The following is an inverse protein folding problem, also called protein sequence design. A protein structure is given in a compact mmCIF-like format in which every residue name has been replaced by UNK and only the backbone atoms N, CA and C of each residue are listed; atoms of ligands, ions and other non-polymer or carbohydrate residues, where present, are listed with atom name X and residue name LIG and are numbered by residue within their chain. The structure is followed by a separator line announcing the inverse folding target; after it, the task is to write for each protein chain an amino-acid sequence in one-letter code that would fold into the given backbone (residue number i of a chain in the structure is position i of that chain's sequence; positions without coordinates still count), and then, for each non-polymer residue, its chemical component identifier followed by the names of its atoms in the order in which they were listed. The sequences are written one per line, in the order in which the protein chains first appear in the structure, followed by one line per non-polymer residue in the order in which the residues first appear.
data_IF_827596833464
#
_entry.id   IF_827596833464
#
_cell.length_a   1.000
_cell.length_b   1.000
_cell.length_c   1.000
_cell.angle_alpha   90.00
_cell.angle_beta   90.00
_cell.angle_gamma   90.00
#
_symmetry.space_group_name_H-M   'P 1'
#
loop_
_entity.id
_entity.type
_entity.pdbx_description
1 polymer ?
2 non-polymer ?
3 water ?
#
# COMPACT_ATOMS: atom_id res chain seq x y z
N UNK A 1 -2.53 1.37 -36.31
CA UNK A 1 -2.82 2.75 -35.94
C UNK A 1 -3.48 2.80 -34.56
N UNK A 2 -2.83 3.49 -33.64
CA UNK A 2 -3.24 3.50 -32.24
C UNK A 2 -2.73 4.79 -31.61
N UNK A 3 -3.38 5.93 -31.90
CA UNK A 3 -2.79 7.21 -31.47
C UNK A 3 -2.89 7.44 -29.97
N UNK A 4 -3.89 6.88 -29.31
CA UNK A 4 -4.13 7.23 -27.92
C UNK A 4 -4.81 6.09 -27.19
N UNK A 5 -4.19 4.93 -27.13
CA UNK A 5 -4.78 3.82 -26.36
C UNK A 5 -4.86 4.13 -24.88
N UNK A 6 -5.79 3.46 -24.21
CA UNK A 6 -5.77 3.47 -22.75
C UNK A 6 -4.55 2.71 -22.25
N UNK A 7 -4.08 3.06 -21.05
CA UNK A 7 -2.95 2.36 -20.46
C UNK A 7 -3.31 1.84 -19.08
N UNK A 8 -2.78 0.69 -18.72
CA UNK A 8 -3.08 0.07 -17.43
C UNK A 8 -1.78 -0.29 -16.73
N UNK A 9 -1.60 0.17 -15.50
CA UNK A 9 -0.42 -0.22 -14.73
C UNK A 9 -0.71 -1.57 -14.08
N UNK A 10 0.19 -2.52 -14.29
CA UNK A 10 -0.02 -3.92 -13.90
C UNK A 10 0.67 -4.11 -12.56
N UNK A 11 -0.03 -3.79 -11.48
CA UNK A 11 0.56 -3.80 -10.14
C UNK A 11 0.38 -5.14 -9.45
N UNK A 12 1.40 -5.54 -8.70
CA UNK A 12 1.29 -6.75 -7.91
C UNK A 12 2.61 -7.47 -7.76
N UNK A 13 2.60 -8.54 -6.97
CA UNK A 13 3.86 -9.17 -6.58
C UNK A 13 4.43 -10.13 -7.62
N UNK A 14 3.95 -10.05 -8.87
CA UNK A 14 4.52 -10.93 -9.89
C UNK A 14 6.02 -10.69 -10.07
N UNK A 15 6.51 -9.47 -9.77
CA UNK A 15 7.94 -9.22 -9.84
C UNK A 15 8.74 -10.15 -8.94
N UNK A 16 8.13 -10.72 -7.90
CA UNK A 16 8.83 -11.62 -7.00
C UNK A 16 8.75 -13.10 -7.41
N UNK A 17 8.06 -13.38 -8.52
CA UNK A 17 8.00 -14.73 -9.07
C UNK A 17 9.41 -15.19 -9.43
N UNK A 18 9.64 -16.50 -9.49
CA UNK A 18 11.01 -16.99 -9.76
C UNK A 18 11.49 -16.66 -11.17
N UNK A 19 10.59 -16.27 -12.07
CA UNK A 19 10.93 -15.79 -13.40
C UNK A 19 10.75 -14.29 -13.51
N UNK A 20 10.73 -13.58 -12.39
CA UNK A 20 10.54 -12.12 -12.35
C UNK A 20 9.21 -11.68 -12.96
N UNK A 21 8.22 -12.59 -13.04
CA UNK A 21 6.90 -12.29 -13.51
C UNK A 21 6.67 -12.52 -15.00
N UNK A 22 7.68 -13.00 -15.72
CA UNK A 22 7.59 -13.06 -17.18
C UNK A 22 6.36 -13.85 -17.65
N UNK A 23 6.11 -15.03 -17.06
CA UNK A 23 4.93 -15.79 -17.49
C UNK A 23 3.63 -15.01 -17.24
N UNK A 24 3.51 -14.36 -16.08
CA UNK A 24 2.31 -13.58 -15.79
C UNK A 24 2.17 -12.40 -16.75
N UNK A 25 3.25 -11.64 -16.93
CA UNK A 25 3.18 -10.46 -17.80
C UNK A 25 2.98 -10.85 -19.25
N UNK A 26 3.57 -11.96 -19.70
CA UNK A 26 3.33 -12.39 -21.07
C UNK A 26 1.86 -12.70 -21.29
N UNK A 27 1.19 -13.26 -20.27
CA UNK A 27 -0.23 -13.53 -20.41
C UNK A 27 -1.04 -12.23 -20.42
N UNK A 28 -0.66 -11.25 -19.60
CA UNK A 28 -1.29 -9.94 -19.62
C UNK A 28 -1.19 -9.35 -21.01
N UNK A 29 -0.02 -9.42 -21.62
CA UNK A 29 0.15 -8.89 -22.96
C UNK A 29 -0.74 -9.62 -23.96
N UNK A 30 -0.82 -10.96 -23.85
CA UNK A 30 -1.67 -11.71 -24.77
C UNK A 30 -3.14 -11.32 -24.62
N UNK A 31 -3.58 -11.08 -23.38
CA UNK A 31 -4.97 -10.69 -23.18
C UNK A 31 -5.29 -9.36 -23.84
N UNK A 32 -4.31 -8.46 -23.92
CA UNK A 32 -4.57 -7.14 -24.46
C UNK A 32 -4.34 -7.07 -25.97
N UNK A 33 -3.88 -8.15 -26.59
CA UNK A 33 -3.56 -8.13 -28.01
C UNK A 33 -4.75 -7.74 -28.86
N UNK A 34 -4.55 -6.79 -29.77
CA UNK A 34 -5.60 -6.38 -30.67
C UNK A 34 -6.62 -5.41 -30.11
N UNK A 35 -6.42 -4.94 -28.88
CA UNK A 35 -7.29 -3.97 -28.26
C UNK A 35 -6.56 -2.64 -28.08
N UNK A 36 -7.35 -1.58 -27.99
CA UNK A 36 -6.88 -0.20 -27.83
C UNK A 36 -6.46 0.07 -26.39
N UNK A 37 -5.62 -0.79 -25.83
CA UNK A 37 -5.16 -0.68 -24.45
C UNK A 37 -3.79 -1.34 -24.37
N UNK A 38 -2.88 -0.72 -23.62
CA UNK A 38 -1.51 -1.22 -23.53
C UNK A 38 -1.09 -1.35 -22.06
N UNK A 39 -0.25 -2.32 -21.72
CA UNK A 39 0.18 -2.49 -20.34
C UNK A 39 1.42 -1.68 -20.01
N UNK A 40 1.45 -1.21 -18.76
CA UNK A 40 2.65 -0.59 -18.18
C UNK A 40 3.11 -1.54 -17.08
N UNK A 41 4.26 -2.16 -17.29
CA UNK A 41 4.74 -3.26 -16.45
C UNK A 41 5.74 -2.70 -15.46
N UNK A 42 5.66 -3.03 -14.17
CA UNK A 42 6.61 -2.51 -13.20
C UNK A 42 8.04 -2.75 -13.64
N UNK A 43 8.89 -1.80 -13.26
CA UNK A 43 10.27 -1.72 -13.69
C UNK A 43 11.18 -2.45 -12.74
N UNK A 44 10.60 -3.34 -11.91
CA UNK A 44 11.29 -3.94 -10.79
C UNK A 44 12.52 -4.72 -11.24
N UNK A 45 12.54 -5.14 -12.51
CA UNK A 45 13.76 -5.64 -13.14
C UNK A 45 14.14 -4.82 -14.36
N UNK A 46 13.58 -3.62 -14.51
CA UNK A 46 14.04 -2.69 -15.54
C UNK A 46 15.29 -1.98 -15.04
N UNK A 47 15.11 -1.13 -14.03
CA UNK A 47 16.17 -0.28 -13.53
C UNK A 47 16.84 -0.90 -12.32
N UNK A 48 18.10 -0.56 -12.14
CA UNK A 48 18.85 -0.98 -10.96
C UNK A 48 18.86 0.16 -9.95
N UNK A 49 18.86 -0.23 -8.67
CA UNK A 49 18.77 0.75 -7.61
C UNK A 49 17.35 0.94 -7.16
N UNK A 50 17.13 0.88 -5.84
CA UNK A 50 15.78 1.04 -5.31
C UNK A 50 15.21 2.41 -5.63
N UNK A 51 16.04 3.45 -5.67
CA UNK A 51 15.53 4.78 -5.98
C UNK A 51 14.95 4.82 -7.38
N UNK A 52 15.70 4.30 -8.35
CA UNK A 52 15.26 4.40 -9.74
C UNK A 52 14.05 3.50 -10.00
N UNK A 53 14.01 2.32 -9.39
CA UNK A 53 12.84 1.45 -9.54
C UNK A 53 11.60 2.17 -9.06
N UNK A 54 11.66 2.75 -7.86
CA UNK A 54 10.49 3.44 -7.30
C UNK A 54 10.10 4.62 -8.17
N UNK A 55 11.08 5.40 -8.63
CA UNK A 55 10.78 6.53 -9.50
C UNK A 55 10.16 6.07 -10.80
N UNK A 56 10.68 5.00 -11.39
CA UNK A 56 10.17 4.50 -12.67
C UNK A 56 8.74 3.96 -12.51
N UNK A 57 8.48 3.24 -11.43
CA UNK A 57 7.12 2.76 -11.21
C UNK A 57 6.16 3.91 -11.02
N UNK A 58 6.55 4.92 -10.26
CA UNK A 58 5.69 6.07 -10.04
C UNK A 58 5.40 6.77 -11.36
N UNK A 59 6.42 6.92 -12.22
CA UNK A 59 6.22 7.41 -13.58
C UNK A 59 5.10 6.69 -14.29
N UNK A 60 5.08 5.36 -14.21
CA UNK A 60 4.05 4.60 -14.89
C UNK A 60 2.67 4.81 -14.24
N UNK A 61 2.63 4.91 -12.91
CA UNK A 61 1.37 5.16 -12.24
C UNK A 61 0.83 6.53 -12.63
N UNK A 62 1.70 7.53 -12.69
CA UNK A 62 1.23 8.86 -13.07
C UNK A 62 0.69 8.84 -14.50
N UNK A 63 1.27 8.01 -15.35
CA UNK A 63 0.90 7.98 -16.76
C UNK A 63 -0.39 7.23 -17.02
N UNK A 64 -0.75 6.28 -16.14
CA UNK A 64 -1.76 5.30 -16.47
C UNK A 64 -3.18 5.86 -16.42
N UNK A 65 -4.06 5.17 -17.15
CA UNK A 65 -5.49 5.39 -17.20
C UNK A 65 -6.15 4.60 -16.04
N UNK A 66 -5.65 3.39 -15.78
CA UNK A 66 -6.18 2.54 -14.72
C UNK A 66 -5.04 1.74 -14.12
N UNK A 67 -5.24 1.27 -12.90
CA UNK A 67 -4.36 0.31 -12.26
C UNK A 67 -5.17 -0.96 -12.05
N UNK A 68 -4.61 -2.11 -12.44
CA UNK A 68 -5.14 -3.40 -12.02
C UNK A 68 -4.14 -3.97 -11.03
N UNK A 69 -4.56 -4.10 -9.77
CA UNK A 69 -3.68 -4.46 -8.67
C UNK A 69 -4.00 -5.86 -8.17
N UNK A 70 -3.00 -6.73 -8.13
CA UNK A 70 -3.13 -8.07 -7.56
C UNK A 70 -3.01 -7.95 -6.05
N UNK A 71 -4.14 -8.06 -5.35
CA UNK A 71 -4.16 -7.99 -3.89
C UNK A 71 -4.32 -9.38 -3.27
N UNK A 72 -3.89 -10.42 -3.98
CA UNK A 72 -3.88 -11.78 -3.44
C UNK A 72 -2.97 -11.87 -2.22
N UNK A 73 -3.18 -12.86 -1.36
CA UNK A 73 -2.31 -13.02 -0.19
C UNK A 73 -0.85 -13.10 -0.60
N UNK A 74 0.00 -12.41 0.16
CA UNK A 74 1.43 -12.32 -0.11
C UNK A 74 2.20 -12.55 1.20
N UNK A 75 2.77 -13.74 1.35
CA UNK A 75 3.59 -14.12 2.50
C UNK A 75 2.81 -14.13 3.80
N UNK A 76 1.51 -13.96 3.74
CA UNK A 76 0.58 -14.00 4.87
C UNK A 76 -0.82 -14.00 4.27
N UNK A 77 -1.82 -13.73 5.09
CA UNK A 77 -3.16 -13.55 4.56
C UNK A 77 -3.38 -12.12 4.06
N UNK A 78 -2.36 -11.23 4.18
CA UNK A 78 -2.44 -9.85 3.73
C UNK A 78 -1.84 -9.68 2.34
N UNK A 79 -2.35 -8.70 1.59
CA UNK A 79 -1.74 -8.38 0.29
C UNK A 79 -0.34 -7.79 0.42
N UNK A 80 0.27 -7.60 -0.74
CA UNK A 80 1.61 -7.02 -0.82
C UNK A 80 1.55 -5.52 -0.54
N UNK A 81 2.38 -5.05 0.40
CA UNK A 81 2.35 -3.63 0.77
C UNK A 81 2.83 -2.73 -0.37
N UNK A 82 3.73 -3.24 -1.21
CA UNK A 82 4.16 -2.44 -2.35
C UNK A 82 3.03 -2.15 -3.31
N UNK A 83 2.22 -3.17 -3.60
CA UNK A 83 1.03 -2.99 -4.42
C UNK A 83 0.05 -2.05 -3.75
N UNK A 84 -0.14 -2.21 -2.43
CA UNK A 84 -1.04 -1.32 -1.68
C UNK A 84 -0.61 0.14 -1.80
N UNK A 85 0.70 0.42 -1.68
CA UNK A 85 1.21 1.77 -1.88
C UNK A 85 0.85 2.29 -3.26
N UNK A 86 1.03 1.47 -4.29
CA UNK A 86 0.76 1.91 -5.65
C UNK A 86 -0.71 2.18 -5.85
N UNK A 87 -1.57 1.40 -5.21
CA UNK A 87 -3.00 1.64 -5.27
C UNK A 87 -3.33 2.97 -4.61
N UNK A 88 -2.65 3.29 -3.51
CA UNK A 88 -2.92 4.55 -2.85
C UNK A 88 -2.47 5.72 -3.70
N UNK A 89 -1.31 5.58 -4.34
CA UNK A 89 -0.80 6.60 -5.23
C UNK A 89 -1.78 6.85 -6.37
N UNK A 90 -2.26 5.77 -7.00
CA UNK A 90 -3.23 5.90 -8.08
C UNK A 90 -4.54 6.50 -7.59
N UNK A 91 -5.00 6.10 -6.39
CA UNK A 91 -6.24 6.66 -5.88
C UNK A 91 -6.14 8.16 -5.69
N UNK A 92 -5.01 8.66 -5.17
CA UNK A 92 -4.85 10.09 -4.97
C UNK A 92 -4.90 10.86 -6.29
N UNK A 93 -4.41 10.25 -7.36
CA UNK A 93 -4.42 10.88 -8.68
C UNK A 93 -5.75 10.70 -9.40
N UNK A 94 -6.71 9.96 -8.81
CA UNK A 94 -7.99 9.82 -9.46
C UNK A 94 -8.07 8.79 -10.56
N UNK A 95 -7.18 7.80 -10.57
CA UNK A 95 -7.19 6.76 -11.58
C UNK A 95 -8.36 5.80 -11.38
N UNK A 96 -8.68 5.05 -12.44
CA UNK A 96 -9.61 3.93 -12.32
C UNK A 96 -8.92 2.83 -11.53
N UNK A 97 -9.53 2.39 -10.42
CA UNK A 97 -8.91 1.42 -9.52
C UNK A 97 -9.60 0.08 -9.68
N UNK A 98 -8.85 -0.93 -10.07
CA UNK A 98 -9.37 -2.29 -10.20
C UNK A 98 -8.46 -3.24 -9.44
N UNK A 99 -9.07 -4.15 -8.67
CA UNK A 99 -8.30 -5.05 -7.82
C UNK A 99 -8.81 -6.47 -7.96
N UNK A 100 -7.93 -7.42 -7.68
CA UNK A 100 -8.35 -8.81 -7.68
C UNK A 100 -7.59 -9.57 -6.61
N UNK A 101 -8.14 -10.72 -6.22
CA UNK A 101 -7.47 -11.62 -5.29
C UNK A 101 -7.88 -13.05 -5.61
N UNK A 102 -6.92 -13.96 -5.52
CA UNK A 102 -7.23 -15.38 -5.60
C UNK A 102 -7.96 -15.90 -4.36
N UNK A 103 -8.18 -15.05 -3.35
CA UNK A 103 -8.92 -15.42 -2.14
C UNK A 103 -9.79 -14.22 -1.74
N UNK A 104 -11.06 -14.24 -2.17
CA UNK A 104 -11.96 -13.13 -1.91
C UNK A 104 -12.86 -13.37 -0.69
N UNK A 105 -12.58 -14.38 0.13
CA UNK A 105 -13.31 -14.56 1.38
C UNK A 105 -13.12 -13.33 2.27
N UNK A 106 -14.13 -12.95 3.05
CA UNK A 106 -13.95 -11.86 4.02
C UNK A 106 -12.79 -12.17 4.96
N UNK A 107 -12.19 -11.11 5.51
CA UNK A 107 -11.05 -11.28 6.41
C UNK A 107 -11.38 -12.16 7.61
N UNK A 108 -12.58 -12.00 8.19
CA UNK A 108 -12.91 -12.77 9.38
C UNK A 108 -13.03 -14.26 9.04
N UNK A 109 -13.34 -14.59 7.79
CA UNK A 109 -13.34 -16.00 7.41
C UNK A 109 -11.91 -16.50 7.19
N UNK A 110 -11.07 -15.68 6.55
CA UNK A 110 -9.65 -16.00 6.40
C UNK A 110 -8.98 -16.26 7.74
N UNK A 111 -9.17 -15.36 8.70
CA UNK A 111 -8.52 -15.46 10.00
C UNK A 111 -9.29 -16.33 10.99
N UNK A 112 -10.53 -16.70 10.67
CA UNK A 112 -11.30 -17.57 11.53
C UNK A 112 -11.87 -16.92 12.77
N UNK A 113 -11.65 -15.63 12.98
CA UNK A 113 -12.21 -14.90 14.12
C UNK A 113 -12.09 -13.41 13.85
N UNK A 114 -12.69 -12.62 14.74
CA UNK A 114 -12.56 -11.17 14.74
C UNK A 114 -11.29 -10.70 15.43
N UNK A 115 -10.51 -11.62 16.01
CA UNK A 115 -9.22 -11.28 16.59
C UNK A 115 -8.30 -12.48 16.43
N UNK A 116 -7.10 -12.23 15.92
CA UNK A 116 -6.15 -13.28 15.61
C UNK A 116 -4.78 -12.85 16.10
N UNK A 117 -4.18 -13.67 16.96
CA UNK A 117 -2.86 -13.38 17.54
C UNK A 117 -2.84 -12.01 18.21
N UNK A 118 -3.90 -11.69 18.93
CA UNK A 118 -3.95 -10.45 19.66
C UNK A 118 -4.17 -9.21 18.82
N UNK A 119 -4.45 -9.37 17.53
CA UNK A 119 -4.66 -8.25 16.62
C UNK A 119 -6.02 -8.40 15.97
N UNK A 120 -6.80 -7.32 15.95
CA UNK A 120 -8.17 -7.44 15.47
C UNK A 120 -8.24 -7.54 13.95
N UNK A 121 -9.33 -8.17 13.49
CA UNK A 121 -9.58 -8.43 12.08
C UNK A 121 -10.79 -7.61 11.65
N UNK A 122 -10.62 -6.77 10.63
CA UNK A 122 -11.70 -5.94 10.12
C UNK A 122 -12.89 -6.80 9.71
N UNK A 123 -14.10 -6.32 10.02
CA UNK A 123 -15.33 -7.10 9.88
C UNK A 123 -16.35 -6.32 9.06
N UNK A 124 -16.00 -6.03 7.80
CA UNK A 124 -16.84 -5.26 6.90
C UNK A 124 -17.22 -6.06 5.66
N UNK A 125 -17.03 -7.38 5.69
CA UNK A 125 -17.33 -8.21 4.54
C UNK A 125 -16.39 -8.04 3.37
N UNK A 126 -15.17 -7.51 3.61
CA UNK A 126 -14.19 -7.29 2.55
C UNK A 126 -13.02 -8.26 2.72
N UNK A 127 -12.33 -8.62 1.63
CA UNK A 127 -11.27 -9.63 1.72
C UNK A 127 -9.94 -9.10 2.22
N UNK A 128 -9.81 -7.79 2.43
CA UNK A 128 -8.55 -7.19 2.85
C UNK A 128 -8.86 -5.81 3.40
N UNK A 129 -7.81 -5.16 3.90
CA UNK A 129 -7.88 -3.84 4.53
C UNK A 129 -8.79 -2.91 3.74
N UNK A 130 -9.72 -2.26 4.47
CA UNK A 130 -10.77 -1.48 3.84
C UNK A 130 -10.25 -0.28 3.03
N UNK A 131 -9.04 0.21 3.33
CA UNK A 131 -8.50 1.29 2.51
C UNK A 131 -8.33 0.87 1.07
N UNK A 132 -8.16 -0.42 0.83
CA UNK A 132 -7.87 -0.92 -0.51
C UNK A 132 -9.12 -1.16 -1.33
N UNK A 133 -10.28 -0.79 -0.82
CA UNK A 133 -11.57 -1.06 -1.45
C UNK A 133 -12.29 0.27 -1.67
N UNK A 134 -12.63 0.58 -2.92
CA UNK A 134 -13.28 1.85 -3.24
C UNK A 134 -14.75 1.71 -3.63
N UNK A 135 -15.37 0.55 -3.38
CA UNK A 135 -16.72 0.29 -3.81
C UNK A 135 -16.83 -0.63 -5.01
N UNK A 136 -15.80 -0.71 -5.85
CA UNK A 136 -15.82 -1.65 -6.97
C UNK A 136 -15.72 -3.08 -6.49
N UNK A 137 -16.39 -3.99 -7.21
CA UNK A 137 -16.20 -5.43 -6.98
C UNK A 137 -14.71 -5.78 -6.94
N UNK A 138 -14.36 -6.72 -6.05
CA UNK A 138 -13.05 -7.37 -6.08
C UNK A 138 -13.14 -8.57 -7.01
N UNK A 139 -12.31 -8.59 -8.05
CA UNK A 139 -12.36 -9.65 -9.04
C UNK A 139 -11.52 -10.84 -8.59
N UNK A 140 -11.67 -11.94 -9.32
CA UNK A 140 -11.03 -13.19 -8.92
C UNK A 140 -9.63 -13.37 -9.50
N UNK A 141 -9.29 -12.61 -10.53
CA UNK A 141 -8.10 -12.88 -11.34
C UNK A 141 -7.80 -11.62 -12.14
N UNK A 142 -6.58 -11.54 -12.68
CA UNK A 142 -6.32 -10.49 -13.66
C UNK A 142 -7.32 -10.56 -14.81
N UNK A 143 -7.55 -11.76 -15.35
CA UNK A 143 -8.53 -11.96 -16.43
C UNK A 143 -9.86 -11.28 -16.11
N UNK A 144 -10.36 -11.47 -14.89
CA UNK A 144 -11.68 -10.93 -14.57
C UNK A 144 -11.63 -9.41 -14.45
N UNK A 145 -10.55 -8.87 -13.86
CA UNK A 145 -10.42 -7.43 -13.72
C UNK A 145 -10.27 -6.78 -15.08
N UNK A 146 -9.52 -7.41 -15.98
CA UNK A 146 -9.30 -6.83 -17.29
C UNK A 146 -10.57 -6.91 -18.12
N UNK A 147 -11.30 -8.01 -18.01
CA UNK A 147 -12.56 -8.10 -18.74
C UNK A 147 -13.53 -7.01 -18.27
N UNK A 148 -13.52 -6.70 -16.96
CA UNK A 148 -14.33 -5.57 -16.50
C UNK A 148 -13.85 -4.24 -17.12
N UNK A 149 -12.54 -4.01 -17.16
CA UNK A 149 -12.03 -2.83 -17.86
C UNK A 149 -12.50 -2.78 -19.31
N UNK A 150 -12.39 -3.89 -20.04
CA UNK A 150 -12.84 -3.90 -21.45
C UNK A 150 -14.31 -3.50 -21.57
N UNK A 151 -15.15 -4.00 -20.66
CA UNK A 151 -16.58 -3.73 -20.76
C UNK A 151 -16.91 -2.28 -20.47
N UNK A 152 -16.21 -1.66 -19.52
CA UNK A 152 -16.63 -0.38 -18.97
C UNK A 152 -15.72 0.80 -19.28
N UNK A 153 -14.46 0.56 -19.64
CA UNK A 153 -13.51 1.66 -19.72
C UNK A 153 -12.75 1.71 -21.03
N UNK A 154 -12.94 0.73 -21.92
CA UNK A 154 -12.12 0.66 -23.12
C UNK A 154 -12.60 1.64 -24.18
N UNK A 155 -13.82 1.46 -24.67
CA UNK A 155 -14.33 2.31 -25.75
C UNK A 155 -15.21 3.43 -25.22
N UNK B 5 -0.98 26.29 12.60
CA UNK B 5 -0.93 25.01 13.33
C UNK B 5 -0.92 23.80 12.39
N UNK B 6 0.23 23.15 12.28
CA UNK B 6 0.40 22.03 11.37
C UNK B 6 -0.43 20.82 11.81
N UNK B 7 -0.64 19.90 10.87
CA UNK B 7 -1.34 18.64 11.14
C UNK B 7 -0.53 17.48 10.59
N UNK B 8 -0.48 16.39 11.35
CA UNK B 8 0.20 15.16 10.94
C UNK B 8 -0.80 14.01 11.00
N UNK B 9 -0.89 13.27 9.89
CA UNK B 9 -1.69 12.06 9.86
C UNK B 9 -0.92 10.92 10.52
N UNK B 10 -1.56 10.27 11.49
CA UNK B 10 -0.92 9.25 12.32
C UNK B 10 -1.31 7.90 11.74
N UNK B 11 -0.51 7.41 10.80
CA UNK B 11 -0.83 6.19 10.06
C UNK B 11 -0.12 5.00 10.69
N UNK B 12 -0.83 3.87 10.80
CA UNK B 12 -0.21 2.67 11.31
C UNK B 12 -1.20 1.72 11.94
N UNK B 13 -0.76 0.48 12.19
CA UNK B 13 -1.67 -0.58 12.64
C UNK B 13 -1.93 -0.59 14.15
N UNK B 14 -1.59 0.49 14.87
CA UNK B 14 -1.95 0.57 16.27
C UNK B 14 -3.42 0.32 16.48
N UNK B 15 -4.25 0.69 15.51
CA UNK B 15 -5.71 0.57 15.62
C UNK B 15 -6.16 -0.88 15.80
N UNK B 16 -5.32 -1.86 15.44
CA UNK B 16 -5.66 -3.28 15.56
C UNK B 16 -5.22 -3.88 16.90
N UNK B 17 -4.53 -3.10 17.74
CA UNK B 17 -4.16 -3.57 19.06
C UNK B 17 -5.41 -3.79 19.91
N UNK B 18 -5.31 -4.60 20.96
CA UNK B 18 -6.49 -4.80 21.83
C UNK B 18 -7.10 -3.51 22.35
N UNK B 19 -6.30 -2.48 22.61
CA UNK B 19 -6.86 -1.24 23.14
C UNK B 19 -7.26 -0.26 22.03
N UNK B 20 -7.42 -0.75 20.81
CA UNK B 20 -7.77 0.06 19.63
C UNK B 20 -6.77 1.20 19.41
N UNK B 21 -5.54 1.02 19.89
CA UNK B 21 -4.51 2.04 19.73
C UNK B 21 -4.53 3.12 20.78
N UNK B 22 -5.29 2.93 21.86
CA UNK B 22 -5.45 3.96 22.89
C UNK B 22 -4.11 4.42 23.43
N UNK B 23 -3.26 3.46 23.82
CA UNK B 23 -1.98 3.84 24.42
C UNK B 23 -1.08 4.54 23.40
N UNK B 24 -1.04 4.02 22.17
CA UNK B 24 -0.21 4.62 21.12
C UNK B 24 -0.62 6.06 20.87
N UNK B 25 -1.92 6.30 20.66
CA UNK B 25 -2.38 7.65 20.35
C UNK B 25 -2.23 8.58 21.55
N UNK B 26 -2.49 8.09 22.77
CA UNK B 26 -2.25 8.91 23.95
C UNK B 26 -0.79 9.35 24.01
N UNK B 27 0.13 8.44 23.66
CA UNK B 27 1.55 8.81 23.62
C UNK B 27 1.80 9.85 22.54
N UNK B 28 1.15 9.68 21.38
CA UNK B 28 1.28 10.67 20.31
C UNK B 28 0.75 12.02 20.75
N UNK B 29 -0.46 12.03 21.32
CA UNK B 29 -1.05 13.29 21.81
C UNK B 29 -0.13 13.98 22.82
N UNK B 30 0.43 13.21 23.76
CA UNK B 30 1.28 13.80 24.79
C UNK B 30 2.51 14.46 24.19
N UNK B 31 3.11 13.83 23.18
CA UNK B 31 4.34 14.35 22.59
C UNK B 31 4.09 15.64 21.79
N UNK B 32 2.94 15.75 21.14
CA UNK B 32 2.67 16.90 20.29
C UNK B 32 1.98 18.03 21.02
N UNK B 33 1.60 17.83 22.29
CA UNK B 33 0.95 18.89 23.05
C UNK B 33 1.90 20.05 23.28
N UNK B 34 1.48 21.24 22.82
CA UNK B 34 2.23 22.45 23.08
C UNK B 34 3.33 22.75 22.09
N UNK B 35 3.25 22.19 20.87
CA UNK B 35 4.31 22.34 19.88
C UNK B 35 3.78 22.82 18.53
N UNK B 36 2.59 23.42 18.50
CA UNK B 36 1.98 24.03 17.31
C UNK B 36 1.62 23.00 16.24
N UNK B 37 1.56 21.73 16.63
CA UNK B 37 1.18 20.63 15.75
C UNK B 37 0.02 19.89 16.40
N UNK B 38 -0.85 19.31 15.58
CA UNK B 38 -1.99 18.57 16.10
C UNK B 38 -2.10 17.24 15.34
N UNK B 39 -2.30 16.12 16.04
CA UNK B 39 -2.40 14.85 15.34
C UNK B 39 -3.75 14.68 14.66
N UNK B 40 -3.71 14.01 13.52
CA UNK B 40 -4.91 13.61 12.81
C UNK B 40 -5.00 12.09 12.98
N UNK B 41 -5.90 11.65 13.85
CA UNK B 41 -6.00 10.23 14.19
C UNK B 41 -6.98 9.54 13.26
N UNK B 42 -6.60 8.39 12.67
CA UNK B 42 -7.50 7.67 11.76
C UNK B 42 -8.88 7.45 12.39
N UNK B 43 -9.90 7.49 11.53
CA UNK B 43 -11.29 7.47 11.96
C UNK B 43 -11.85 6.07 12.14
N UNK B 44 -11.00 5.06 12.27
CA UNK B 44 -11.47 3.67 12.26
C UNK B 44 -12.42 3.34 13.41
N UNK B 45 -12.60 4.23 14.38
CA UNK B 45 -13.68 4.03 15.34
C UNK B 45 -14.34 5.34 15.73
N UNK B 46 -14.38 6.30 14.81
CA UNK B 46 -15.27 7.46 14.93
C UNK B 46 -16.25 7.56 13.76
N UNK B 47 -16.00 6.84 12.67
CA UNK B 47 -16.91 6.72 11.54
C UNK B 47 -17.45 5.30 11.46
N UNK B 48 -18.62 5.17 10.83
CA UNK B 48 -19.34 3.89 10.76
C UNK B 48 -19.30 3.36 9.33
N UNK B 49 -18.88 2.11 9.18
CA UNK B 49 -18.82 1.47 7.88
C UNK B 49 -17.51 1.70 7.15
N UNK B 50 -17.14 0.75 6.30
CA UNK B 50 -15.86 0.80 5.63
C UNK B 50 -15.78 1.98 4.65
N UNK B 51 -16.90 2.38 4.04
CA UNK B 51 -16.85 3.44 3.05
C UNK B 51 -16.53 4.78 3.70
N UNK B 52 -17.25 5.12 4.78
CA UNK B 52 -17.02 6.41 5.40
C UNK B 52 -15.71 6.46 6.19
N UNK B 53 -15.27 5.31 6.73
CA UNK B 53 -13.95 5.26 7.35
C UNK B 53 -12.87 5.57 6.33
N UNK B 54 -12.96 4.95 5.16
CA UNK B 54 -11.96 5.21 4.13
C UNK B 54 -11.99 6.67 3.68
N UNK B 55 -13.18 7.22 3.46
CA UNK B 55 -13.30 8.58 2.98
C UNK B 55 -12.77 9.58 4.00
N UNK B 56 -13.10 9.39 5.28
CA UNK B 56 -12.63 10.35 6.28
C UNK B 56 -11.12 10.25 6.48
N UNK B 57 -10.56 9.04 6.38
CA UNK B 57 -9.11 8.88 6.45
C UNK B 57 -8.43 9.56 5.27
N UNK B 58 -8.98 9.38 4.06
CA UNK B 58 -8.46 10.07 2.89
C UNK B 58 -8.55 11.58 3.06
N UNK B 59 -9.69 12.07 3.58
CA UNK B 59 -9.83 13.50 3.85
C UNK B 59 -8.71 14.01 4.75
N UNK B 60 -8.36 13.23 5.78
CA UNK B 60 -7.30 13.67 6.69
C UNK B 60 -5.94 13.68 6.00
N UNK B 61 -5.68 12.72 5.11
CA UNK B 61 -4.42 12.71 4.39
C UNK B 61 -4.33 13.93 3.48
N UNK B 62 -5.44 14.28 2.81
CA UNK B 62 -5.43 15.47 1.97
C UNK B 62 -5.19 16.73 2.79
N UNK B 63 -5.68 16.76 4.03
CA UNK B 63 -5.55 17.95 4.86
C UNK B 63 -4.21 18.03 5.57
N UNK B 64 -3.49 16.92 5.73
CA UNK B 64 -2.31 16.93 6.57
C UNK B 64 -1.15 17.67 5.89
N UNK B 65 -0.17 18.04 6.71
CA UNK B 65 1.12 18.56 6.24
C UNK B 65 2.13 17.45 6.07
N UNK B 66 2.12 16.46 6.96
CA UNK B 66 3.00 15.32 6.88
C UNK B 66 2.28 14.08 7.40
N UNK B 67 2.84 12.92 7.06
CA UNK B 67 2.36 11.63 7.54
C UNK B 67 3.50 10.96 8.29
N UNK B 68 3.24 10.47 9.49
CA UNK B 68 4.15 9.58 10.18
C UNK B 68 3.53 8.20 10.15
N UNK B 69 4.15 7.30 9.39
CA UNK B 69 3.62 5.96 9.15
C UNK B 69 4.43 4.95 9.94
N UNK B 70 3.75 4.14 10.73
CA UNK B 70 4.34 3.02 11.45
C UNK B 70 4.40 1.83 10.48
N UNK B 71 5.59 1.57 9.91
CA UNK B 71 5.81 0.44 9.02
C UNK B 71 6.39 -0.78 9.74
N UNK B 72 6.14 -0.89 11.04
CA UNK B 72 6.58 -2.05 11.80
C UNK B 72 5.94 -3.33 11.24
N UNK B 73 6.58 -4.48 11.43
CA UNK B 73 5.98 -5.74 10.95
C UNK B 73 4.57 -5.91 11.52
N UNK B 74 3.66 -6.32 10.64
CA UNK B 74 2.26 -6.52 10.99
C UNK B 74 1.82 -7.87 10.47
N UNK B 75 1.62 -8.82 11.39
CA UNK B 75 1.10 -10.17 11.10
C UNK B 75 2.09 -11.03 10.33
N UNK B 76 3.13 -10.43 9.79
CA UNK B 76 4.23 -11.13 9.17
C UNK B 76 5.48 -10.28 9.37
N UNK B 77 6.45 -10.43 8.47
CA UNK B 77 7.61 -9.54 8.49
C UNK B 77 7.41 -8.30 7.64
N UNK B 78 6.24 -8.15 7.01
CA UNK B 78 5.82 -7.07 6.14
C UNK B 78 4.99 -6.05 6.90
N UNK B 79 5.11 -4.76 6.57
CA UNK B 79 4.27 -3.74 7.22
C UNK B 79 2.80 -3.93 6.88
N UNK B 80 1.96 -3.11 7.51
CA UNK B 80 0.52 -3.13 7.27
C UNK B 80 0.16 -2.50 5.92
N UNK B 81 -0.63 -3.21 5.10
CA UNK B 81 -0.99 -2.71 3.77
C UNK B 81 -1.84 -1.45 3.83
N UNK B 82 -2.71 -1.31 4.85
CA UNK B 82 -3.51 -0.10 4.92
C UNK B 82 -2.65 1.13 5.14
N UNK B 83 -1.60 1.00 5.94
CA UNK B 83 -0.65 2.07 6.16
C UNK B 83 0.13 2.36 4.89
N UNK B 84 0.55 1.30 4.21
CA UNK B 84 1.22 1.44 2.90
C UNK B 84 0.37 2.23 1.92
N UNK B 85 -0.94 1.91 1.85
CA UNK B 85 -1.84 2.65 0.97
C UNK B 85 -1.85 4.13 1.32
N UNK B 86 -1.96 4.43 2.62
CA UNK B 86 -2.04 5.82 3.03
C UNK B 86 -0.74 6.55 2.73
N UNK B 87 0.39 5.86 2.83
CA UNK B 87 1.66 6.46 2.47
C UNK B 87 1.71 6.78 0.98
N UNK B 88 1.18 5.88 0.14
CA UNK B 88 1.15 6.14 -1.29
C UNK B 88 0.24 7.28 -1.65
N UNK B 89 -0.92 7.36 -0.98
CA UNK B 89 -1.83 8.49 -1.17
C UNK B 89 -1.13 9.80 -0.83
N UNK B 90 -0.46 9.83 0.33
CA UNK B 90 0.27 11.02 0.75
C UNK B 90 1.42 11.33 -0.20
N UNK B 91 2.10 10.30 -0.71
CA UNK B 91 3.24 10.54 -1.62
C UNK B 91 2.78 11.17 -2.92
N UNK B 92 1.63 10.73 -3.43
CA UNK B 92 1.11 11.30 -4.67
C UNK B 92 0.74 12.77 -4.51
N UNK B 93 0.38 13.18 -3.30
CA UNK B 93 0.01 14.55 -2.98
C UNK B 93 1.20 15.41 -2.59
N UNK B 94 2.40 14.85 -2.56
CA UNK B 94 3.57 15.62 -2.21
C UNK B 94 3.69 15.96 -0.75
N UNK B 95 3.06 15.19 0.14
CA UNK B 95 3.19 15.43 1.56
C UNK B 95 4.59 15.07 2.03
N UNK B 96 4.95 15.59 3.21
CA UNK B 96 6.17 15.15 3.89
C UNK B 96 5.95 13.74 4.39
N UNK B 97 6.88 12.84 4.01
CA UNK B 97 6.74 11.42 4.32
C UNK B 97 7.77 11.03 5.36
N UNK B 98 7.29 10.55 6.51
CA UNK B 98 8.14 10.07 7.59
C UNK B 98 7.67 8.68 7.97
N UNK B 99 8.60 7.77 8.18
CA UNK B 99 8.28 6.39 8.50
C UNK B 99 9.18 5.90 9.62
N UNK B 100 8.71 4.86 10.33
CA UNK B 100 9.55 4.20 11.32
C UNK B 100 9.17 2.73 11.37
N UNK B 101 10.05 1.95 12.00
CA UNK B 101 9.76 0.54 12.22
C UNK B 101 10.50 0.10 13.48
N UNK B 102 9.87 -0.79 14.24
CA UNK B 102 10.54 -1.37 15.39
C UNK B 102 11.60 -2.40 15.00
N UNK B 103 11.70 -2.73 13.70
CA UNK B 103 12.69 -3.70 13.20
C UNK B 103 13.21 -3.14 11.89
N UNK B 104 14.38 -2.52 11.92
CA UNK B 104 14.94 -1.91 10.72
C UNK B 104 16.05 -2.75 10.07
N UNK B 105 16.12 -4.05 10.40
CA UNK B 105 17.05 -4.92 9.71
C UNK B 105 16.68 -5.02 8.24
N UNK B 106 17.66 -5.18 7.35
CA UNK B 106 17.32 -5.37 5.93
C UNK B 106 16.42 -6.58 5.72
N UNK B 107 15.63 -6.53 4.64
CA UNK B 107 14.65 -7.59 4.40
C UNK B 107 15.31 -8.96 4.33
N UNK B 108 16.48 -9.04 3.68
CA UNK B 108 17.17 -10.32 3.54
C UNK B 108 17.58 -10.87 4.90
N UNK B 109 17.93 -9.97 5.84
CA UNK B 109 18.21 -10.41 7.20
C UNK B 109 16.96 -10.97 7.87
N UNK B 110 15.85 -10.23 7.76
CA UNK B 110 14.59 -10.66 8.37
C UNK B 110 14.17 -12.03 7.86
N UNK B 111 14.30 -12.25 6.54
CA UNK B 111 13.82 -13.48 5.95
C UNK B 111 14.85 -14.61 5.98
N UNK B 112 16.13 -14.28 6.08
CA UNK B 112 17.18 -15.28 6.14
C UNK B 112 17.80 -15.65 4.81
N UNK B 113 17.12 -15.36 3.70
CA UNK B 113 17.65 -15.63 2.38
C UNK B 113 17.05 -14.63 1.40
N UNK B 114 17.41 -14.77 0.12
CA UNK B 114 16.84 -13.97 -0.94
C UNK B 114 15.59 -14.60 -1.54
N UNK B 115 15.10 -15.70 -0.94
CA UNK B 115 13.83 -16.30 -1.34
C UNK B 115 13.20 -16.96 -0.12
N UNK B 116 11.91 -16.73 0.07
CA UNK B 116 11.15 -17.40 1.10
C UNK B 116 9.78 -17.73 0.54
N UNK B 117 9.33 -18.96 0.76
CA UNK B 117 8.01 -19.41 0.28
C UNK B 117 7.89 -19.21 -1.23
N UNK B 118 8.98 -19.45 -1.95
CA UNK B 118 8.96 -19.38 -3.41
C UNK B 118 8.95 -17.99 -3.99
N UNK B 119 9.11 -16.95 -3.16
CA UNK B 119 9.03 -15.56 -3.57
C UNK B 119 10.33 -14.85 -3.22
N UNK B 120 10.87 -14.08 -4.17
CA UNK B 120 12.14 -13.42 -3.94
C UNK B 120 12.02 -12.35 -2.86
N UNK B 121 13.13 -12.06 -2.21
CA UNK B 121 13.22 -11.05 -1.16
C UNK B 121 14.08 -9.91 -1.67
N UNK B 122 13.54 -8.69 -1.62
CA UNK B 122 14.28 -7.52 -2.10
C UNK B 122 15.57 -7.36 -1.33
N UNK B 123 16.64 -6.99 -2.05
CA UNK B 123 18.00 -6.96 -1.51
C UNK B 123 18.64 -5.61 -1.79
N UNK B 124 18.05 -4.55 -1.20
CA UNK B 124 18.53 -3.19 -1.38
C UNK B 124 18.95 -2.55 -0.07
N UNK B 125 19.25 -3.36 0.96
CA UNK B 125 19.63 -2.82 2.24
C UNK B 125 18.51 -2.12 2.98
N UNK B 126 17.26 -2.32 2.55
CA UNK B 126 16.09 -1.65 3.06
C UNK B 126 15.28 -2.60 3.95
N UNK B 127 14.60 -2.06 4.97
CA UNK B 127 13.84 -2.93 5.90
C UNK B 127 12.50 -3.41 5.37
N UNK B 128 12.01 -2.87 4.26
CA UNK B 128 10.72 -3.26 3.72
C UNK B 128 10.68 -2.91 2.24
N UNK B 129 9.52 -3.12 1.64
CA UNK B 129 9.32 -2.94 0.21
C UNK B 129 9.82 -1.57 -0.25
N UNK B 130 10.59 -1.56 -1.35
CA UNK B 130 11.29 -0.33 -1.73
C UNK B 130 10.33 0.80 -2.09
N UNK B 131 9.09 0.52 -2.48
CA UNK B 131 8.15 1.60 -2.74
C UNK B 131 7.92 2.46 -1.50
N UNK B 132 8.10 1.91 -0.30
CA UNK B 132 7.80 2.63 0.94
C UNK B 132 8.93 3.54 1.39
N UNK B 133 9.98 3.66 0.58
CA UNK B 133 11.20 4.34 0.98
C UNK B 133 11.51 5.42 -0.04
N UNK B 134 11.52 6.68 0.39
CA UNK B 134 11.70 7.80 -0.52
C UNK B 134 13.07 8.46 -0.40
N UNK B 135 14.02 7.83 0.31
CA UNK B 135 15.35 8.37 0.51
C UNK B 135 15.63 8.82 1.93
N UNK B 136 14.59 9.22 2.67
CA UNK B 136 14.77 9.61 4.06
C UNK B 136 15.05 8.39 4.91
N UNK B 137 15.83 8.59 5.97
CA UNK B 137 16.15 7.48 6.88
C UNK B 137 14.87 6.92 7.48
N UNK B 138 14.89 5.63 7.77
CA UNK B 138 13.79 4.98 8.48
C UNK B 138 14.09 5.09 9.97
N UNK B 139 13.19 5.73 10.70
CA UNK B 139 13.42 6.00 12.11
C UNK B 139 13.05 4.78 12.94
N UNK B 140 13.40 4.83 14.23
CA UNK B 140 13.21 3.70 15.12
C UNK B 140 11.90 3.73 15.88
N UNK B 141 11.20 4.87 15.89
CA UNK B 141 10.03 5.04 16.73
C UNK B 141 9.26 6.27 16.27
N UNK B 142 8.03 6.41 16.77
CA UNK B 142 7.28 7.63 16.50
C UNK B 142 8.01 8.85 17.05
N UNK B 143 8.59 8.73 18.24
CA UNK B 143 9.32 9.84 18.83
C UNK B 143 10.46 10.31 17.93
N UNK B 144 11.22 9.36 17.38
CA UNK B 144 12.32 9.75 16.51
C UNK B 144 11.80 10.43 15.25
N UNK B 145 10.76 9.87 14.64
CA UNK B 145 10.16 10.50 13.46
C UNK B 145 9.57 11.86 13.80
N UNK B 146 8.93 11.99 14.96
CA UNK B 146 8.32 13.28 15.31
C UNK B 146 9.38 14.31 15.66
N UNK B 147 10.47 13.88 16.31
CA UNK B 147 11.57 14.80 16.61
C UNK B 147 12.23 15.29 15.33
N UNK B 148 12.34 14.42 14.33
CA UNK B 148 12.83 14.84 13.03
C UNK B 148 11.90 15.87 12.39
N UNK B 149 10.58 15.68 12.51
CA UNK B 149 9.63 16.62 11.95
C UNK B 149 9.82 18.03 12.54
N UNK B 150 9.81 18.13 13.88
CA UNK B 150 9.81 19.45 14.50
C UNK B 150 11.07 20.22 14.15
N UNK B 151 12.21 19.54 14.00
CA UNK B 151 13.44 20.25 13.67
C UNK B 151 13.46 20.73 12.23
N UNK B 152 12.86 19.97 11.30
CA UNK B 152 12.97 20.30 9.89
C UNK B 152 11.69 20.81 9.25
N UNK B 153 10.59 20.89 10.00
CA UNK B 153 9.29 21.23 9.41
C UNK B 153 8.45 22.09 10.36
N UNK B 154 9.09 23.08 10.99
CA UNK B 154 8.39 24.14 11.73
C UNK B 154 7.45 23.63 12.82
X LIG C 1 6.00 -3.98 -7.23
X LIG C 1 5.69 -2.73 -6.42
X LIG C 1 5.00 -4.12 -8.40
X LIG C 1 5.90 -5.13 -6.22
X LIG C 1 7.36 -3.91 -7.89
X LIG C 1 6.24 -1.61 -7.05
X LIG C 1 3.63 -3.79 -8.13
X LIG C 1 5.59 -4.70 -4.89
X LIG D 1 -3.62 8.89 -22.83
X LIG D 1 -4.97 9.05 -22.14
X LIG D 1 -2.97 7.58 -22.39
X LIG D 1 -2.71 10.06 -22.49
X LIG D 1 -3.83 8.84 -24.31
X LIG D 1 -4.88 8.91 -20.73
X LIG D 1 -3.91 6.53 -22.27
X LIG D 1 -1.75 9.74 -21.51
X LIG E 1 -4.98 2.09 9.19
X LIG E 1 -3.53 2.51 9.25
X LIG E 1 -5.11 0.58 9.34
X LIG E 1 -5.59 2.46 7.85
X LIG E 1 -5.72 2.77 10.26
X LIG E 1 -3.41 3.90 9.44
X LIG E 1 -4.53 -0.09 8.23
X LIG E 1 -6.51 3.52 8.01
#
# INVERSE_FOLDING_TARGET
HMPAPKTIYIAGPAVFHPDNGEAYYNNVRALMKGKDVVPLIPTDNIATGAVNIRNKNIDMIRACDAIIADLSPFRSKEPDCGTAFELGYAAALGKVLLTFSTDTRPMVEKYGSEMADGLSVENFGLPFNLMLHDGTDVFDSFEAAFAYFVEHHLTP
HMPAPKTIYIAGPAVFHPDNGEAYYNNVRALMKGKDVVPLIPTDNIATGAVNIRNKNIDMIRACDAIIADLSPFRSKEPDCGTAFELGYAAALGKVLLTFSTDTRPMVEKYGSEMADGLSVENFGLPFNLMLHDGTDVFDSFEAAFAYFVEHHLTP
TRS C C1 C2 C3 N O1 O2 O3
TRS C C1 C2 C3 N O1 O2 O3
TRS C C1 C2 C3 N O1 O2 O3
#
